data_IF_411753474665
#
_entry.id   IF_411753474665
#
_cell.length_a   1.000
_cell.length_b   1.000
_cell.length_c   1.000
_cell.angle_alpha   90.00
_cell.angle_beta   90.00
_cell.angle_gamma   90.00
#
_symmetry.space_group_name_H-M   'P 1'
#
loop_
_entity.id
_entity.type
_entity.pdbx_description
1 polymer ?
#
# COMPACT_ATOMS: atom_id res chain seq x y z
N UNK A 1 -10.15 -29.14 6.30
CA UNK A 1 -9.54 -27.65 5.79
C UNK A 1 -8.89 -27.41 7.12
N UNK A 2 -9.73 -27.18 7.82
CA UNK A 2 -8.83 -26.45 9.28
C UNK A 2 -7.91 -26.76 9.64
N UNK A 3 -7.36 -28.14 9.23
CA UNK A 3 -6.18 -28.74 9.87
C UNK A 3 -5.08 -28.44 8.93
N UNK A 4 -5.34 -28.43 7.79
CA UNK A 4 -4.24 -27.84 6.24
C UNK A 4 -3.79 -26.32 6.65
N UNK A 5 -5.05 -25.51 7.14
CA UNK A 5 -4.72 -24.16 7.56
C UNK A 5 -3.95 -24.02 9.06
N UNK A 6 -4.37 -24.59 9.62
CA UNK A 6 -3.32 -24.28 11.11
C UNK A 6 -2.19 -25.02 11.00
N UNK A 7 -1.70 -26.16 10.17
CA UNK A 7 -0.63 -26.28 9.69
C UNK A 7 0.32 -25.44 8.98
N UNK A 8 -0.38 -24.84 8.61
CA UNK A 8 0.95 -23.54 7.01
C UNK A 8 0.50 -22.05 8.07
N UNK A 9 -0.19 -22.26 9.00
CA UNK A 9 0.04 -20.77 9.99
C UNK A 9 1.30 -21.07 10.69
N UNK A 10 1.17 -22.46 11.44
CA UNK A 10 1.65 -22.86 12.04
C UNK A 10 3.21 -22.99 11.45
N UNK A 11 3.64 -23.34 10.30
CA UNK A 11 4.61 -23.24 9.59
C UNK A 11 5.06 -22.32 9.22
N UNK A 12 4.39 -21.14 9.00
CA UNK A 12 4.92 -19.83 8.81
C UNK A 12 5.56 -19.00 9.86
N UNK A 13 4.84 -19.34 11.28
CA UNK A 13 5.00 -18.94 12.40
C UNK A 13 6.86 -19.32 12.84
N UNK A 14 7.27 -20.51 12.00
CA UNK A 14 8.71 -20.58 12.21
C UNK A 14 9.59 -20.56 11.22
N UNK A 15 9.52 -19.07 10.54
CA UNK A 15 10.21 -18.61 9.50
C UNK A 15 10.16 -17.25 9.98
N UNK A 16 11.35 -16.34 9.82
CA UNK A 16 11.39 -14.89 10.11
C UNK A 16 11.35 -14.31 8.76
N UNK A 17 11.81 -14.78 7.46
CA UNK A 17 11.79 -14.20 6.16
C UNK A 17 10.98 -14.95 5.33
N UNK A 18 10.04 -14.26 4.13
CA UNK A 18 8.86 -14.71 3.44
C UNK A 18 9.86 -15.61 2.61
N UNK A 19 11.02 -15.40 1.96
CA UNK A 19 11.68 -16.26 0.94
C UNK A 19 12.40 -17.64 1.47
N UNK A 20 12.32 -17.90 2.53
CA UNK A 20 12.87 -19.02 3.34
C UNK A 20 11.46 -20.42 2.99
N UNK A 21 10.14 -19.29 3.27
CA UNK A 21 8.98 -20.51 2.80
C UNK A 21 9.01 -20.56 1.61
N UNK A 22 9.32 -19.85 0.94
CA UNK A 22 8.88 -20.49 -0.93
C UNK A 22 10.12 -20.75 -1.30
N UNK A 23 11.46 -20.98 -0.66
CA UNK A 23 12.25 -22.28 -0.68
C UNK A 23 11.75 -23.87 -0.39
N UNK A 24 10.86 -23.86 0.27
CA UNK A 24 9.84 -25.01 0.34
C UNK A 24 9.80 -25.72 -0.94
N UNK A 25 9.90 -27.10 -1.06
CA UNK A 25 9.51 -27.22 -2.26
C UNK A 25 7.90 -27.78 -2.86
N UNK A 26 7.20 -27.53 -1.99
CA UNK A 26 5.61 -28.29 -2.03
C UNK A 26 4.76 -26.74 -1.76
N UNK A 27 5.32 -25.61 -0.75
CA UNK A 27 4.62 -24.96 -0.54
C UNK A 27 3.58 -23.68 -1.54
N UNK A 28 4.20 -23.49 -2.87
CA UNK A 28 3.46 -23.05 -3.85
C UNK A 28 2.30 -24.12 -4.16
N UNK A 29 2.36 -25.05 -4.56
CA UNK A 29 1.51 -26.10 -4.83
C UNK A 29 -0.01 -26.42 -3.60
N UNK A 30 0.55 -26.04 -2.58
CA UNK A 30 0.05 -26.31 -1.52
C UNK A 30 -0.94 -25.01 -1.33
N UNK A 31 -0.57 -23.67 -1.62
CA UNK A 31 -0.63 -22.90 -1.49
C UNK A 31 -2.17 -22.55 -2.71
N UNK A 32 -2.07 -23.03 -3.99
CA UNK A 32 -2.67 -23.37 -4.66
C UNK A 32 -3.90 -23.71 -4.86
N UNK A 33 -3.80 -25.30 -3.78
CA UNK A 33 -4.90 -26.40 -3.44
C UNK A 33 -6.04 -25.49 -2.61
N UNK A 34 -5.66 -23.89 -1.50
CA UNK A 34 -6.11 -23.62 -0.85
C UNK A 34 -7.21 -22.87 -1.13
N UNK A 35 -8.23 -23.06 -0.64
CA UNK A 35 -9.40 -21.67 -1.19
C UNK A 35 -10.30 -21.24 0.25
N UNK A 36 -11.37 -20.27 -0.60
CA UNK A 36 -11.99 -19.29 0.68
C UNK A 36 -11.06 -19.45 1.80
N UNK A 37 -12.22 -19.33 2.80
CA UNK A 37 -11.90 -18.73 4.41
C UNK A 37 -10.38 -19.23 4.63
N UNK A 38 -9.97 -20.04 4.80
CA UNK A 38 -8.90 -21.06 5.06
C UNK A 38 -7.67 -20.86 4.21
N UNK A 39 -7.92 -19.76 2.80
CA UNK A 39 -7.17 -19.48 2.27
C UNK A 39 -6.36 -17.97 2.66
N UNK A 40 -7.77 -17.15 2.81
CA UNK A 40 -7.74 -15.86 3.58
C UNK A 40 -6.76 -15.41 4.50
N UNK A 41 -7.10 -16.50 5.28
CA UNK A 41 -6.37 -16.69 7.14
C UNK A 41 -4.58 -16.87 6.49
N UNK A 42 -4.48 -17.99 5.69
CA UNK A 42 -3.17 -17.96 5.39
C UNK A 42 -2.48 -16.78 4.69
N UNK A 43 -3.09 -16.39 3.63
CA UNK A 43 -2.67 -15.35 3.04
C UNK A 43 -2.85 -13.28 4.03
N UNK A 44 -3.72 -13.59 5.41
CA UNK A 44 -2.94 -12.68 6.42
C UNK A 44 -2.04 -12.84 6.81
N UNK A 45 -1.50 -14.42 6.83
CA UNK A 45 -0.38 -14.63 7.88
C UNK A 45 0.60 -14.57 6.64
N UNK A 46 0.61 -14.70 5.82
CA UNK A 46 1.85 -14.27 4.75
C UNK A 46 1.99 -12.51 4.36
N UNK A 47 1.13 -11.93 4.60
CA UNK A 47 1.18 -10.42 4.25
C UNK A 47 2.15 -9.96 5.78
N UNK A 48 1.46 -10.33 6.93
CA UNK A 48 1.65 -9.96 8.25
C UNK A 48 3.31 -10.41 8.87
N UNK A 49 3.69 -11.73 8.14
CA UNK A 49 4.95 -12.14 8.05
C UNK A 49 5.79 -11.29 7.04
N UNK A 50 5.64 -11.24 6.19
CA UNK A 50 6.36 -10.15 5.07
C UNK A 50 6.60 -8.67 5.58
N UNK A 51 5.86 -8.10 5.77
CA UNK A 51 5.98 -6.61 7.00
C UNK A 51 6.42 -6.13 7.87
N UNK A 52 6.89 -7.35 8.93
CA UNK A 52 7.85 -7.98 9.95
C UNK A 52 9.17 -7.84 10.21
N UNK A 53 10.04 -7.69 8.82
CA UNK A 53 11.21 -8.49 8.54
C UNK A 53 11.67 -7.23 7.14
N UNK A 54 11.19 -5.88 7.68
CA UNK A 54 11.99 -4.44 7.07
C UNK A 54 11.78 -4.00 5.78
N UNK A 55 11.97 -3.59 5.32
CA UNK A 55 11.18 -3.06 3.73
C UNK A 55 11.42 -3.87 2.74
N UNK A 56 10.32 -3.73 1.76
CA UNK A 56 10.02 -5.10 0.93
C UNK A 56 10.86 -4.50 -0.13
N UNK A 57 11.54 -4.81 -0.75
CA UNK A 57 12.45 -4.55 -1.98
C UNK A 57 12.46 -5.16 -3.47
N UNK A 58 12.31 -6.83 -3.10
CA UNK A 58 12.18 -7.79 -3.66
C UNK A 58 11.45 -7.56 -4.72
N UNK A 59 11.38 -7.53 -6.11
CA UNK A 59 10.09 -7.30 -7.21
C UNK A 59 9.16 -8.70 -6.72
N UNK A 60 9.61 -10.14 -6.88
CA UNK A 60 8.88 -11.27 -6.45
C UNK A 60 8.20 -11.27 -5.75
N UNK A 61 8.67 -10.92 -4.33
CA UNK A 61 7.53 -10.56 -3.26
C UNK A 61 6.60 -9.32 -3.19
N UNK A 62 7.19 -8.12 -3.74
CA UNK A 62 6.01 -7.65 -3.88
C UNK A 62 5.01 -8.12 -5.19
N UNK A 63 5.09 -8.37 -6.20
CA UNK A 63 4.32 -9.15 -7.23
C UNK A 63 3.58 -9.95 -6.11
N UNK A 64 3.80 -11.03 -5.78
CA UNK A 64 2.94 -12.02 -5.24
C UNK A 64 2.13 -11.25 -3.61
N UNK A 65 2.99 -10.35 -2.91
CA UNK A 65 2.17 -9.77 -1.82
C UNK A 65 0.69 -8.69 -2.70
N UNK A 66 1.67 -8.33 -3.85
CA UNK A 66 -0.15 -7.69 -4.16
C UNK A 66 -1.01 -8.29 -4.71
N UNK A 67 -0.94 -9.61 -5.59
CA UNK A 67 -1.80 -10.77 -5.97
C UNK A 67 -2.19 -11.44 -4.60
N UNK A 68 -1.66 -11.76 -3.81
CA UNK A 68 -2.35 -11.82 -2.36
C UNK A 68 -3.65 -10.58 -1.94
N UNK A 69 -3.01 -9.77 -1.96
CA UNK A 69 -3.70 -8.63 -1.13
C UNK A 69 -5.10 -7.96 -2.19
N UNK A 70 -4.87 -8.62 -3.89
CA UNK A 70 -5.71 -8.35 -4.47
C UNK A 70 -6.85 -9.80 -3.99
N UNK A 71 -6.30 -10.82 -4.19
CA UNK A 71 -7.23 -11.85 -3.53
C UNK A 71 -7.96 -11.75 -2.45
N UNK A 72 -7.15 -11.37 -1.13
CA UNK A 72 -8.29 -10.60 0.06
C UNK A 72 -8.96 -9.87 -0.26
N UNK A 73 -9.14 -8.91 -1.11
CA UNK A 73 -9.59 -7.68 -1.18
C UNK A 73 -10.93 -7.77 -2.27
N UNK A 74 -10.60 -8.47 -3.34
CA UNK A 74 -11.66 -9.23 -3.65
C UNK A 74 -12.98 -10.21 -2.90
N UNK A 75 -12.18 -11.04 -2.36
CA UNK A 75 -12.77 -12.22 -1.14
C UNK A 75 -13.49 -11.03 -0.31
N UNK A 76 -13.09 -10.05 -0.11
CA UNK A 76 -13.98 -9.59 0.81
C UNK A 76 -15.12 -8.46 0.09
N UNK A 77 -15.39 -8.25 -1.24
CA UNK A 77 -16.34 -7.24 -2.31
C UNK A 77 -17.41 -8.45 -2.12
N UNK A 78 -17.29 -9.38 -1.92
CA UNK A 78 -18.50 -10.48 -1.94
C UNK A 78 -18.85 -11.05 -0.36
N UNK A 79 -18.73 -10.49 0.36
CA UNK A 79 -18.54 -10.98 2.26
C UNK A 79 -18.79 -9.49 3.07
N UNK A 80 -20.23 -9.26 3.08
CA UNK A 80 -20.65 -8.22 4.02
C UNK A 80 -20.48 -8.32 5.76
N UNK A 81 -19.20 -8.57 5.70
CA UNK A 81 -19.11 -8.62 7.02
C UNK A 81 -17.82 -7.09 7.80
N UNK A 82 -18.29 -6.55 8.72
CA UNK A 82 -17.58 -5.46 8.93
C UNK A 82 -16.02 -5.38 9.50
N UNK A 83 -15.96 -6.42 10.17
CA UNK A 83 -14.50 -6.99 11.04
C UNK A 83 -14.00 -7.07 10.59
N UNK A 84 -13.56 -8.39 9.32
CA UNK A 84 -12.91 -8.63 8.46
C UNK A 84 -12.46 -7.39 7.83
N UNK A 85 -13.20 -6.58 7.41
CA UNK A 85 -12.81 -5.61 6.20
C UNK A 85 -11.96 -5.29 7.24
N UNK A 86 -11.79 -4.71 8.71
CA UNK A 86 -10.35 -4.06 9.43
C UNK A 86 -9.09 -4.75 9.07
N UNK A 87 -9.41 -5.63 9.22
CA UNK A 87 -8.14 -6.06 9.34
C UNK A 87 -7.47 -6.65 8.05
N UNK A 88 -8.24 -6.76 6.92
CA UNK A 88 -7.44 -7.08 5.37
C UNK A 88 -6.97 -5.09 4.89
N UNK A 89 -7.82 -4.48 5.64
CA UNK A 89 -7.47 -2.90 4.80
C UNK A 89 -5.77 -2.89 5.58
N UNK A 90 -6.55 -2.64 7.00
CA UNK A 90 -4.58 -2.63 7.57
C UNK A 90 -3.38 -3.59 7.51
N UNK A 91 -4.06 -4.34 7.09
CA UNK A 91 -2.55 -5.51 6.77
C UNK A 91 -2.11 -5.09 4.92
N UNK A 92 -3.06 -4.78 4.10
CA UNK A 92 -2.89 -4.06 2.84
C UNK A 92 -2.02 -3.04 2.90
N UNK A 93 -2.58 -2.16 3.95
CA UNK A 93 -2.13 -1.39 3.88
C UNK A 93 -0.51 -0.86 4.96
N UNK A 94 -0.36 -1.73 5.42
CA UNK A 94 1.12 -1.95 6.01
C UNK A 94 2.18 -2.74 5.32
N UNK A 95 1.65 -3.59 4.31
CA UNK A 95 2.17 -4.02 2.95
C UNK A 95 2.93 -3.08 2.04
N UNK A 96 1.89 -2.31 1.29
CA UNK A 96 1.89 -0.70 1.02
C UNK A 96 2.80 0.31 1.49
N UNK A 97 3.14 -0.08 2.62
CA UNK A 97 3.73 0.95 3.57
C UNK A 97 5.01 0.63 3.53
N UNK A 98 5.51 -0.74 3.51
CA UNK A 98 6.86 -1.31 3.61
C UNK A 98 7.03 -1.53 1.97
N UNK A 99 6.74 -1.44 1.20
CA UNK A 99 7.01 -1.27 -0.35
C UNK A 99 8.26 -0.47 -0.32
N UNK A 100 9.50 -0.91 -0.92
CA UNK A 100 10.53 0.61 -1.25
C UNK A 100 11.68 -0.07 -2.39
N UNK A 101 10.96 0.67 -3.79
CA UNK A 101 11.73 0.58 -4.87
C UNK A 101 13.00 1.44 -4.91
N UNK A 102 13.48 1.70 -3.59
CA UNK A 102 15.21 2.36 -3.54
C UNK A 102 14.82 3.28 -4.58
N UNK A 103 15.73 3.47 -5.07
CA UNK A 103 16.34 4.64 -6.53
C UNK A 103 15.35 4.96 -7.72
N UNK A 104 14.15 4.09 -7.99
CA UNK A 104 13.16 3.40 -9.13
C UNK A 104 12.06 4.61 -8.29
N UNK A 105 12.53 5.55 -8.49
CA UNK A 105 10.69 6.52 -8.04
C UNK A 105 9.98 6.08 -8.79
N UNK A 106 9.89 6.58 -9.99
CA UNK A 106 8.95 6.15 -11.18
C UNK A 106 7.87 4.99 -10.77
N UNK A 107 8.84 3.37 -10.65
CA UNK A 107 8.15 2.46 -10.20
C UNK A 107 7.43 2.13 -9.24
N UNK A 108 8.09 3.01 -8.27
CA UNK A 108 7.28 3.26 -7.05
C UNK A 108 5.79 3.91 -7.10
N UNK A 109 5.98 5.23 -7.46
CA UNK A 109 4.66 5.62 -7.76
C UNK A 109 4.01 4.77 -9.03
N UNK A 110 4.49 4.21 -10.06
CA UNK A 110 3.73 3.63 -10.91
C UNK A 110 2.33 2.40 -9.71
N UNK A 111 3.66 2.39 -8.69
CA UNK A 111 3.00 0.66 -7.80
C UNK A 111 1.99 1.59 -6.57
N UNK A 112 1.89 2.75 -6.65
CA UNK A 112 1.08 3.43 -5.73
C UNK A 112 -0.04 3.89 -6.31
N UNK A 113 -0.05 4.52 -7.37
CA UNK A 113 -1.23 4.22 -8.71
C UNK A 113 -2.49 2.83 -8.66
N UNK A 114 -1.22 1.68 -8.42
CA UNK A 114 -2.15 0.66 -8.93
C UNK A 114 -2.98 0.25 -8.22
N UNK A 115 -2.05 0.33 -6.91
CA UNK A 115 -2.69 0.16 -5.18
C UNK A 115 -4.17 1.05 -4.93
N UNK A 116 -3.76 2.06 -5.70
CA UNK A 116 -5.35 3.24 -5.71
C UNK A 116 -6.28 2.92 -6.17
N UNK A 117 -6.02 2.43 -7.70
CA UNK A 117 -7.54 2.10 -8.29
C UNK A 117 -7.63 0.31 -7.56
N UNK A 118 -6.92 -0.12 -7.18
CA UNK A 118 -7.52 -1.61 -7.01
C UNK A 118 -7.87 -1.81 -5.18
N UNK A 119 -7.74 -0.89 -4.52
CA UNK A 119 -7.63 -1.10 -3.17
C UNK A 119 -8.63 0.81 -2.90
N UNK A 120 -9.28 1.13 -3.83
CA UNK A 120 -9.46 2.53 -3.43
C UNK A 120 -10.66 2.56 -2.37
N UNK A 121 -10.89 1.59 -1.77
CA UNK A 121 -11.99 1.83 -0.41
C UNK A 121 -11.20 1.75 0.46
N UNK A 122 -10.17 1.53 0.70
CA UNK A 122 -9.53 1.70 2.21
C UNK A 122 -9.23 3.24 2.53
N UNK A 123 -10.02 3.89 3.29
CA UNK A 123 -9.70 4.99 3.84
C UNK A 123 -7.85 4.76 4.28
N UNK A 124 -7.38 4.05 5.18
CA UNK A 124 -6.23 4.24 5.77
C UNK A 124 -5.47 3.75 4.74
N UNK A 125 -5.61 3.22 3.68
CA UNK A 125 -4.64 2.84 2.96
C UNK A 125 -4.32 4.20 2.13
N UNK A 126 -5.67 5.17 1.95
CA UNK A 126 -5.38 6.06 0.40
C UNK A 126 -4.08 7.23 1.59
N UNK A 127 -4.49 7.49 2.80
CA UNK A 127 -3.80 7.56 3.83
C UNK A 127 -2.02 7.71 2.87
N UNK A 128 -1.69 6.30 3.86
CA UNK A 128 -0.77 5.74 3.37
C UNK A 128 0.31 5.85 2.13
N UNK A 129 -0.35 5.68 0.76
CA UNK A 129 -0.53 6.33 -0.58
C UNK A 129 -0.08 8.11 -0.55
N UNK A 130 -0.80 8.72 -0.20
CA UNK A 130 0.03 10.21 -0.12
C UNK A 130 0.90 10.12 0.54
N UNK A 131 1.51 9.66 1.91
CA UNK A 131 2.50 9.93 2.55
C UNK A 131 3.42 9.66 1.69
N UNK A 132 3.24 8.37 0.91
CA UNK A 132 4.22 7.79 0.54
C UNK A 132 4.67 8.72 -0.89
N UNK A 133 3.79 8.98 -1.68
CA UNK A 133 3.59 10.04 -2.40
C UNK A 133 5.07 11.00 -2.25
N UNK A 134 4.13 11.61 -1.32
CA UNK A 134 4.45 13.23 -0.53
C UNK A 134 6.22 12.84 -0.27
N UNK A 135 6.42 11.74 0.12
CA UNK A 135 7.86 11.44 0.37
C UNK A 135 9.08 11.36 -0.92
N UNK A 136 8.36 10.50 -2.10
CA UNK A 136 8.73 10.40 -3.55
C UNK A 136 8.96 12.01 -3.90
N UNK A 137 8.46 13.23 -3.91
CA UNK A 137 8.05 14.13 -4.00
C UNK A 137 9.35 15.04 -3.30
N UNK A 138 9.57 14.98 -2.41
CA UNK A 138 10.76 15.51 -1.46
C UNK A 138 12.06 14.55 -2.08
N UNK A 139 11.93 13.39 -2.16
CA UNK A 139 13.19 12.94 -2.84
C UNK A 139 13.53 13.34 -3.81
N UNK A 140 12.86 13.39 -5.04
CA UNK A 140 12.98 13.42 -6.03
C UNK A 140 13.61 15.31 -6.37
N UNK A 141 13.12 16.52 -5.35
CA UNK A 141 13.81 17.26 -5.03
C UNK A 141 15.48 17.67 -4.74
N UNK A 142 16.05 16.43 -3.76
CA UNK A 142 17.09 16.31 -3.07
C UNK A 142 18.14 15.48 -4.21
N UNK A 143 17.35 14.88 -5.07
CA UNK A 143 18.22 14.44 -6.27
C UNK A 143 19.38 16.07 -7.05
N UNK A 144 20.70 15.10 -7.12
CA UNK A 144 21.44 16.84 -7.91
C UNK A 144 20.76 16.96 -9.03
N UNK A 145 20.45 16.07 -9.66
CA UNK A 145 19.42 16.90 -11.18
C UNK A 145 17.70 16.51 -10.50
N UNK A 146 17.40 17.99 -9.96
CA UNK A 146 15.87 18.32 -9.40
C UNK A 146 14.88 17.39 -10.26
N UNK A 147 14.09 17.08 -10.73
CA UNK A 147 12.92 16.48 -11.40
C UNK A 147 11.71 16.93 -10.86
N UNK A 148 11.08 18.12 -11.55
CA UNK A 148 10.11 18.85 -11.16
C UNK A 148 8.79 18.16 -11.79
N UNK A 149 9.04 17.36 -13.05
CA UNK A 149 8.69 16.58 -13.57
C UNK A 149 7.84 15.69 -12.83
N UNK A 150 8.33 14.62 -12.28
CA UNK A 150 8.08 13.85 -11.14
C UNK A 150 7.47 14.21 -10.01
N UNK A 151 8.15 15.27 -9.86
CA UNK A 151 7.71 15.89 -8.60
C UNK A 151 6.39 16.47 -8.06
N UNK A 152 5.69 17.58 -9.77
CA UNK A 152 4.32 17.66 -10.23
C UNK A 152 3.37 16.52 -10.08
N UNK A 153 3.51 14.75 -10.61
CA UNK A 153 3.01 13.70 -10.57
C UNK A 153 2.80 13.29 -9.62
N UNK A 154 4.08 13.52 -8.15
CA UNK A 154 3.37 12.95 -6.76
C UNK A 154 2.50 14.03 -6.58
N UNK A 155 2.73 15.33 -6.68
CA UNK A 155 1.94 16.04 -6.02
C UNK A 155 0.38 15.93 -6.38
N UNK A 156 0.14 15.93 -8.14
CA UNK A 156 -0.76 15.21 -8.54
C UNK A 156 -1.52 14.30 -8.08
N UNK A 157 -1.04 13.17 -8.30
CA UNK A 157 -1.25 11.64 -7.26
C UNK A 157 -2.38 12.37 -5.99
N UNK A 158 -1.40 13.05 -4.81
CA UNK A 158 -1.76 13.14 -3.89
C UNK A 158 -3.03 14.06 -3.73
N UNK A 159 -2.91 14.86 -4.80
CA UNK A 159 -4.12 15.93 -5.15
C UNK A 159 -5.73 15.69 -5.55
N UNK A 160 -5.65 14.30 -6.43
CA UNK A 160 -6.38 13.27 -6.77
C UNK A 160 -6.93 12.32 -5.80
N UNK A 161 -6.08 12.25 -5.14
CA UNK A 161 -6.44 10.74 -3.79
C UNK A 161 -7.08 11.54 -2.15
N UNK A 162 -6.69 12.64 -1.94
CA UNK A 162 -6.81 13.57 -0.57
C UNK A 162 -8.23 13.74 -0.56
N UNK A 163 -9.47 14.03 -1.68
CA UNK A 163 -10.70 14.07 -1.74
C UNK A 163 -11.21 12.66 -1.42
N UNK A 164 -10.89 12.01 -1.95
CA UNK A 164 -11.58 10.80 -1.48
C UNK A 164 -11.65 9.82 -0.09
N UNK A 165 -10.53 10.73 0.69
CA UNK A 165 -10.42 10.30 2.37
C UNK A 165 -11.21 11.02 3.22
N UNK A 166 -11.92 10.64 3.87
CA UNK A 166 -13.22 11.30 4.47
C UNK A 166 -13.23 11.61 6.19
N UNK A 167 -13.44 12.86 6.80
CA UNK A 167 -13.24 13.35 7.83
C UNK A 167 -12.03 14.23 8.27
N UNK A 168 -11.91 14.22 9.29
CA UNK A 168 -10.72 15.51 9.78
C UNK A 168 -9.47 15.16 9.58
N UNK A 169 -8.70 13.86 9.34
CA UNK A 169 -7.11 13.91 8.25
C UNK A 169 -7.38 14.46 7.04
N UNK A 170 -8.30 14.31 6.28
CA UNK A 170 -8.32 15.26 4.89
C UNK A 170 -7.59 15.95 4.87
N UNK A 171 -8.25 17.36 5.89
CA UNK A 171 -7.29 18.26 5.99
C UNK A 171 -6.09 18.46 6.38
N UNK A 172 -5.61 17.75 7.62
CA UNK A 172 -3.95 17.34 7.59
C UNK A 172 -3.70 17.20 6.86
N UNK A 173 -4.02 15.85 5.53
CA UNK A 173 -3.24 15.47 4.58
C UNK A 173 -2.63 16.36 3.47
N UNK A 174 -3.98 17.45 3.46
CA UNK A 174 -3.82 18.36 2.51
C UNK A 174 -2.60 19.48 2.76
N UNK A 175 -2.79 19.74 3.75
CA UNK A 175 -2.02 20.41 4.71
C UNK A 175 -0.18 20.28 4.70
N UNK A 176 -0.20 18.96 5.32
CA UNK A 176 1.41 18.14 4.67
C UNK A 176 1.78 18.36 3.44
N UNK A 177 0.63 17.78 2.56
CA UNK A 177 0.67 18.26 0.51
C UNK A 177 0.93 19.39 0.36
N UNK A 178 0.41 20.18 0.85
CA UNK A 178 0.77 21.63 0.27
C UNK A 178 2.17 22.18 1.16
N UNK A 179 2.65 22.18 2.40
CA UNK A 179 3.55 22.11 2.63
C UNK A 179 5.23 22.01 1.96
N UNK A 180 4.54 20.46 1.56
CA UNK A 180 5.87 19.99 0.86
C UNK A 180 6.04 20.52 -0.52
N UNK A 181 4.54 21.14 -0.96
CA UNK A 181 4.82 21.88 -2.15
C UNK A 181 4.62 23.17 -2.22
N UNK A 182 5.24 23.76 -1.13
CA UNK A 182 5.31 25.00 -1.28
C UNK A 182 6.72 25.18 -1.25
N UNK A 183 7.63 24.38 -0.79
CA UNK A 183 8.64 24.57 -1.36
C UNK A 183 9.43 24.62 -2.27
N UNK A 184 8.39 24.30 -3.65
CA UNK A 184 8.92 24.71 -4.89
C UNK A 184 7.48 25.10 -5.94
N UNK A 185 6.50 25.15 -5.16
CA UNK A 185 5.53 26.01 -6.18
C UNK A 185 4.76 26.70 -5.46
N UNK A 186 5.00 28.26 -5.59
CA UNK A 186 3.99 29.30 -5.30
C UNK A 186 2.64 29.21 -4.73
N UNK A 187 2.86 29.37 -3.25
CA UNK A 187 1.49 29.41 -2.30
C UNK A 187 0.29 29.44 -2.82
N UNK A 188 0.17 30.16 -3.69
CA UNK A 188 -1.02 31.33 -4.64
C UNK A 188 -1.88 30.19 -5.37
N UNK A 189 -1.20 29.38 -6.02
CA UNK A 189 -2.46 28.40 -6.40
C UNK A 189 -2.86 27.27 -5.75
N UNK A 190 -2.28 26.96 -4.29
CA UNK A 190 -2.81 26.11 -3.34
C UNK A 190 -3.97 26.52 -2.64
N UNK A 191 -3.78 28.00 -2.20
CA UNK A 191 -4.67 28.28 -1.12
C UNK A 191 -5.54 28.47 -2.40
N UNK A 192 -6.06 29.01 -3.43
CA UNK A 192 -6.97 29.46 -4.65
C UNK A 192 -7.52 27.79 -4.25
N UNK A 193 -7.32 26.90 -4.53
CA UNK A 193 -8.22 25.34 -4.36
C UNK A 193 -8.54 24.91 -3.25
N UNK A 194 -8.24 25.18 -2.02
CA UNK A 194 -8.60 24.83 -1.24
C UNK A 194 -9.84 25.99 -0.55
N UNK A 195 -9.71 27.65 -0.82
CA UNK A 195 -10.70 28.01 -0.68
C UNK A 195 -11.90 27.35 -1.76
N UNK A 196 -11.77 27.37 -2.85
CA UNK A 196 -12.87 26.83 -3.95
C UNK A 196 -13.60 26.00 -3.27
N UNK A 197 -12.79 24.67 -2.45
CA UNK A 197 -13.31 23.33 -1.85
C UNK A 197 -13.90 23.58 -0.47
N UNK A 198 -13.93 24.54 0.23
CA UNK A 198 -14.43 25.07 1.45
C UNK A 198 -16.22 25.71 1.02
N UNK A 199 -16.62 26.35 -0.03
CA UNK A 199 -17.64 26.70 -0.57
C UNK A 199 -18.75 25.26 -0.81
#
# INVERSE_FOLDING_TARGET
MSSLQSLLVKLLSHFERLEDVFCLNHFPEILDVMHGKSQDVVFLHILNMATRSGPIRDTTSIQLLSEISQTLHDNMEFMNVKDDDSQVAHSVSRFVHMVDYGTEMERHLAFLVDCRATFGRFNELKETLVRSSNTLAIQSLKCAKKDLSFFKSCVTFSEVTIPSISGQRQFDLFLETAEESAVCIPLTELMLKVEQKTQ
#
